data_IF_129138685839
#
_entry.id   IF_129138685839
#
_cell.length_a   1.000
_cell.length_b   1.000
_cell.length_c   1.000
_cell.angle_alpha   90.00
_cell.angle_beta   90.00
_cell.angle_gamma   90.00
#
_symmetry.space_group_name_H-M   'P 1'
#
loop_
_entity.id
_entity.type
_entity.pdbx_description
1 polymer ?
#
# COMPACT_ATOMS: atom_id res chain seq x y z
N UNK A 1 12.82 44.06 -36.66
CA UNK A 1 12.28 45.23 -36.00
C UNK A 1 11.02 44.86 -35.07
N UNK A 2 10.88 45.06 -33.83
CA UNK A 2 9.89 45.33 -32.63
C UNK A 2 10.31 44.44 -31.26
N UNK A 3 11.13 44.48 -30.85
CA UNK A 3 10.77 43.52 -29.06
C UNK A 3 10.33 44.60 -28.55
N UNK A 4 9.12 43.83 -27.53
CA UNK A 4 8.57 44.19 -26.40
C UNK A 4 9.02 43.25 -25.11
N UNK A 5 9.34 43.73 -24.42
CA UNK A 5 9.65 43.09 -22.66
C UNK A 5 8.37 43.65 -21.72
N UNK A 6 7.57 43.27 -21.36
CA UNK A 6 7.32 43.16 -20.29
C UNK A 6 7.31 42.14 -18.98
N UNK A 7 8.06 43.28 -18.31
CA UNK A 7 8.46 42.90 -16.80
C UNK A 7 7.25 43.47 -15.95
N UNK A 8 6.83 42.29 -15.37
CA UNK A 8 6.00 42.91 -13.60
C UNK A 8 6.33 42.26 -13.15
N UNK A 9 7.15 43.36 -11.90
CA UNK A 9 7.57 42.71 -10.58
C UNK A 9 5.95 43.16 -9.58
N UNK A 10 5.22 42.15 -9.08
CA UNK A 10 4.44 42.59 -7.81
C UNK A 10 5.46 42.40 -6.59
N UNK A 11 5.50 42.96 -5.64
CA UNK A 11 5.70 43.35 -4.27
C UNK A 11 5.13 42.25 -3.32
N UNK A 12 6.09 42.34 -2.07
CA UNK A 12 6.10 41.96 -0.59
C UNK A 12 4.92 43.30 -0.39
N UNK A 13 4.37 42.17 0.91
CA UNK A 13 3.96 42.97 1.79
C UNK A 13 3.27 41.95 3.09
N UNK A 14 4.29 42.29 3.93
CA UNK A 14 4.48 41.68 5.59
C UNK A 14 3.42 42.30 6.31
N UNK A 15 2.55 41.44 6.73
CA UNK A 15 2.09 42.66 8.40
C UNK A 15 1.90 41.34 9.46
N UNK A 16 2.67 41.51 10.30
CA UNK A 16 2.78 41.19 11.48
C UNK A 16 1.54 41.57 12.45
N UNK A 17 0.93 40.56 13.11
CA UNK A 17 0.10 41.19 14.56
C UNK A 17 -0.34 40.11 15.09
N UNK A 18 0.20 40.20 16.55
CA UNK A 18 -0.03 39.14 17.90
C UNK A 18 -1.39 39.96 18.52
N UNK A 19 -2.04 38.71 19.29
CA UNK A 19 -2.77 38.86 20.29
C UNK A 19 -3.80 38.03 20.82
N UNK A 20 -2.66 37.40 21.79
CA UNK A 20 -3.26 36.78 22.80
C UNK A 20 -4.32 36.55 23.76
N UNK A 21 -5.09 35.96 24.00
CA UNK A 21 -5.99 35.67 25.24
C UNK A 21 -7.11 35.27 25.13
N UNK A 22 -8.27 34.83 25.87
CA UNK A 22 -8.20 33.86 27.41
C UNK A 22 -8.88 32.92 27.11
N UNK A 23 -8.37 31.62 28.12
CA UNK A 23 -9.44 30.82 29.22
C UNK A 23 -10.69 31.55 29.37
N UNK A 24 -11.34 29.79 29.01
CA UNK A 24 -12.60 29.88 30.32
C UNK A 24 -12.92 27.97 29.84
N UNK A 25 -12.93 27.33 31.09
CA UNK A 25 -13.87 26.44 31.88
C UNK A 25 -14.93 26.63 31.72
N UNK A 26 -15.47 25.56 32.13
CA UNK A 26 -16.91 24.61 32.27
C UNK A 26 -16.96 23.39 32.20
N UNK A 27 -16.67 22.46 33.25
CA UNK A 27 -17.68 21.86 34.30
C UNK A 27 -18.85 20.75 33.82
N UNK A 28 -18.41 19.86 33.72
CA UNK A 28 -19.52 18.60 34.35
C UNK A 28 -20.54 19.03 34.10
N UNK A 29 -21.00 17.64 33.71
CA UNK A 29 -22.61 16.99 34.57
C UNK A 29 -22.23 15.16 34.01
N UNK A 30 -22.08 14.82 35.13
CA UNK A 30 -22.47 13.66 35.38
C UNK A 30 -24.36 13.11 35.86
N UNK A 31 -24.59 12.03 34.98
CA UNK A 31 -25.65 11.40 35.60
C UNK A 31 -25.89 9.96 35.79
N UNK A 32 -25.26 9.14 36.81
CA UNK A 32 -25.82 8.20 37.03
C UNK A 32 -27.63 7.82 36.77
N UNK A 33 -28.19 6.19 36.63
CA UNK A 33 -29.24 5.90 37.08
C UNK A 33 -28.62 4.38 36.70
N UNK A 34 -28.72 3.75 38.20
CA UNK A 34 -29.43 2.28 38.45
C UNK A 34 -30.29 1.65 38.52
N UNK A 35 -30.08 0.11 38.03
CA UNK A 35 -31.06 -0.76 38.86
C UNK A 35 -32.44 -1.33 38.20
N UNK A 36 -32.10 -2.97 37.33
CA UNK A 36 -32.67 -3.63 38.55
C UNK A 36 -32.63 -5.22 38.17
N UNK A 37 -31.93 -6.03 39.21
CA UNK A 37 -31.75 -7.51 39.24
C UNK A 37 -33.71 -8.03 38.69
N UNK A 38 -33.88 -8.77 38.33
CA UNK A 38 -34.75 -10.39 39.33
C UNK A 38 -34.38 -11.69 38.59
N UNK A 39 -34.27 -12.21 39.48
CA UNK A 39 -33.60 -13.64 39.85
C UNK A 39 -35.50 -14.68 39.55
N UNK A 40 -34.64 -15.83 39.41
CA UNK A 40 -35.59 -16.79 40.14
C UNK A 40 -36.96 -17.56 39.08
N UNK A 41 -37.41 -18.78 39.00
CA UNK A 41 -37.25 -20.32 39.25
C UNK A 41 -37.83 -21.26 38.59
N UNK A 42 -36.53 -22.31 38.44
CA UNK A 42 -36.89 -23.58 38.44
C UNK A 42 -38.61 -24.25 37.95
N UNK A 43 -38.54 -24.59 36.91
CA UNK A 43 -38.70 -26.28 37.37
C UNK A 43 -38.84 -27.47 36.15
N UNK A 44 -38.26 -28.53 36.63
CA UNK A 44 -37.66 -30.20 35.93
C UNK A 44 -39.34 -30.69 35.36
N UNK A 45 -38.87 -31.50 34.09
CA UNK A 45 -39.52 -32.68 34.01
C UNK A 45 -38.30 -33.33 33.20
N UNK A 46 -38.71 -34.95 33.65
CA UNK A 46 -37.51 -35.49 32.93
C UNK A 46 -38.31 -36.32 31.68
N UNK A 47 -37.39 -36.86 30.84
CA UNK A 47 -37.34 -38.52 30.33
C UNK A 47 -38.13 -38.18 28.71
N UNK A 48 -37.28 -38.84 27.62
CA UNK A 48 -37.66 -39.34 27.26
C UNK A 48 -36.44 -39.72 25.80
N UNK A 49 -35.71 -40.97 25.64
CA UNK A 49 -34.54 -41.51 25.05
C UNK A 49 -35.07 -41.38 23.54
N UNK A 50 -34.62 -41.07 22.59
CA UNK A 50 -34.54 -41.55 21.21
C UNK A 50 -32.71 -41.48 20.69
N UNK A 51 -32.72 -42.40 20.62
CA UNK A 51 -31.18 -42.35 19.81
C UNK A 51 -31.60 -42.63 18.16
N UNK A 52 -31.15 -41.34 17.71
CA UNK A 52 -30.85 -41.36 16.00
C UNK A 52 -29.30 -41.18 15.82
N UNK A 53 -28.78 -42.07 15.54
CA UNK A 53 -27.47 -41.61 14.92
C UNK A 53 -27.50 -41.27 13.40
N UNK A 54 -27.26 -40.28 13.20
CA UNK A 54 -26.66 -39.35 12.14
C UNK A 54 -25.88 -38.91 11.98
N UNK A 55 -25.07 -39.66 11.48
CA UNK A 55 -23.50 -39.07 10.70
C UNK A 55 -23.75 -37.55 10.38
N UNK A 56 -22.72 -37.00 11.54
CA UNK A 56 -22.16 -36.22 11.08
C UNK A 56 -21.22 -35.94 10.11
N UNK A 57 -21.54 -35.42 9.07
CA UNK A 57 -20.24 -35.35 8.08
C UNK A 57 -19.77 -34.17 8.41
N UNK A 58 -18.70 -34.07 8.71
CA UNK A 58 -17.69 -32.74 9.09
C UNK A 58 -17.98 -32.47 8.04
N UNK A 59 -18.34 -31.20 7.25
CA UNK A 59 -18.27 -30.60 6.04
C UNK A 59 -16.20 -30.11 6.05
N UNK A 60 -15.12 -30.88 5.81
CA UNK A 60 -14.02 -29.77 6.09
C UNK A 60 -14.23 -29.39 4.63
N UNK A 61 -14.49 -27.93 4.89
CA UNK A 61 -13.90 -26.96 3.34
C UNK A 61 -12.29 -27.22 3.72
N UNK A 62 -11.71 -27.67 2.94
CA UNK A 62 -10.24 -27.57 2.41
C UNK A 62 -10.12 -26.31 1.44
N UNK A 63 -9.77 -25.35 2.61
CA UNK A 63 -8.79 -24.53 1.73
C UNK A 63 -7.79 -24.31 1.06
N UNK A 64 -7.91 -24.50 0.03
CA UNK A 64 -6.62 -24.18 -0.95
C UNK A 64 -5.58 -23.38 -0.09
N UNK A 65 -4.32 -23.91 0.24
CA UNK A 65 -3.35 -22.78 0.67
C UNK A 65 -3.05 -22.36 -0.75
N UNK A 66 -3.30 -20.83 -0.64
CA UNK A 66 -2.68 -19.97 -1.93
C UNK A 66 -1.45 -19.38 -1.77
N UNK A 67 -0.46 -19.27 -1.05
CA UNK A 67 0.47 -18.86 -0.31
C UNK A 67 1.23 -19.10 -1.44
N UNK A 68 1.95 -17.69 -1.58
CA UNK A 68 3.14 -18.15 -2.73
C UNK A 68 4.23 -17.56 -1.85
N UNK A 69 5.38 -18.09 -2.34
CA UNK A 69 6.61 -17.46 -1.97
C UNK A 69 7.35 -16.63 -2.75
N UNK A 70 7.66 -15.06 -2.84
CA UNK A 70 8.39 -14.33 -3.56
C UNK A 70 9.90 -13.72 -3.39
N UNK A 71 10.59 -13.12 -3.99
CA UNK A 71 11.61 -12.52 -3.99
C UNK A 71 11.60 -11.02 -3.88
N UNK A 72 11.67 -10.53 -2.46
CA UNK A 72 11.76 -8.99 -2.71
C UNK A 72 13.03 -8.24 -2.57
N UNK A 73 13.23 -7.19 -3.25
CA UNK A 73 14.30 -6.45 -3.64
C UNK A 73 14.36 -5.39 -2.53
N UNK A 74 15.38 -4.98 -2.27
CA UNK A 74 16.01 -3.93 -1.40
C UNK A 74 17.09 -3.29 -1.74
N UNK A 75 17.74 -2.21 -0.93
CA UNK A 75 19.06 -1.52 -0.98
C UNK A 75 19.77 -1.99 -0.12
N UNK A 76 20.91 -2.30 -0.15
CA UNK A 76 21.80 -2.46 1.18
C UNK A 76 22.17 -1.41 1.62
N UNK A 77 22.53 -1.43 3.12
CA UNK A 77 22.93 0.06 3.94
C UNK A 77 23.22 0.77 3.36
N UNK A 78 24.19 0.12 2.20
CA UNK A 78 25.40 1.90 1.84
C UNK A 78 24.45 2.40 0.55
N UNK A 79 23.23 1.85 -0.15
CA UNK A 79 22.70 2.38 -1.55
C UNK A 79 23.55 2.11 -2.73
N UNK A 80 24.34 0.80 -2.70
CA UNK A 80 25.31 0.45 -3.70
C UNK A 80 25.06 -0.31 -4.37
N UNK A 81 24.08 -1.67 -3.78
CA UNK A 81 23.40 -2.66 -4.27
C UNK A 81 21.78 -2.77 -3.90
N UNK A 82 21.50 -3.78 -5.36
CA UNK A 82 20.24 -4.48 -4.67
C UNK A 82 20.78 -5.74 -3.40
N UNK A 83 19.87 -6.37 -2.76
CA UNK A 83 19.86 -7.44 -2.04
C UNK A 83 18.53 -7.77 -2.07
N UNK A 84 18.62 -8.98 -2.00
CA UNK A 84 17.20 -9.68 -2.15
C UNK A 84 16.80 -10.85 -0.66
N UNK A 85 15.67 -10.91 -1.14
CA UNK A 85 15.20 -12.02 0.29
C UNK A 85 13.93 -12.83 -0.40
N UNK A 86 13.86 -14.10 0.11
CA UNK A 86 12.36 -14.49 -0.03
C UNK A 86 11.33 -14.47 0.75
N UNK A 87 10.16 -14.36 0.64
CA UNK A 87 9.33 -13.28 1.39
C UNK A 87 7.58 -14.32 1.29
N UNK A 88 7.30 -15.21 2.31
CA UNK A 88 5.98 -15.84 1.83
C UNK A 88 4.51 -14.76 2.10
N UNK A 89 4.01 -14.68 1.11
CA UNK A 89 2.76 -13.93 1.31
C UNK A 89 1.63 -14.98 1.32
N UNK A 90 0.31 -14.54 1.57
CA UNK A 90 -0.93 -15.58 1.87
C UNK A 90 -2.13 -15.80 0.00
N UNK A 91 -1.21 -14.82 -0.75
CA UNK A 91 -1.45 -15.32 -2.37
C UNK A 91 -0.90 -14.06 -3.25
N UNK A 92 -0.57 -14.80 -4.41
CA UNK A 92 -0.01 -13.93 -4.97
C UNK A 92 -0.89 -12.89 -6.02
N UNK A 93 -1.00 -11.95 -5.17
CA UNK A 93 -1.45 -10.33 -5.62
C UNK A 93 -0.76 -9.54 -5.84
N UNK A 94 -1.41 -8.20 -6.88
CA UNK A 94 -0.33 -7.36 -6.77
C UNK A 94 0.04 -6.29 -5.24
N UNK A 95 -1.41 -6.57 -4.42
CA UNK A 95 -1.27 -5.26 -3.40
C UNK A 95 -0.36 -6.28 -1.93
N UNK A 96 -0.33 -8.06 -2.30
CA UNK A 96 0.28 -8.23 -1.40
C UNK A 96 1.93 -8.26 -1.75
N UNK A 97 1.71 -8.03 -2.68
CA UNK A 97 3.52 -7.53 -3.07
C UNK A 97 3.90 -6.39 -2.44
N UNK A 98 2.71 -5.62 -2.99
CA UNK A 98 2.91 -4.05 -2.21
C UNK A 98 3.36 -3.86 -0.76
N UNK A 99 2.10 -4.93 -0.11
CA UNK A 99 2.17 -5.04 1.41
C UNK A 99 3.47 -5.67 2.20
N UNK A 100 4.37 -6.70 1.44
CA UNK A 100 5.50 -6.95 1.73
C UNK A 100 6.50 -5.84 0.94
N UNK A 101 6.98 -4.99 -0.05
CA UNK A 101 7.67 -4.07 -0.24
C UNK A 101 7.34 -3.14 0.79
N UNK A 102 6.32 -2.91 1.50
CA UNK A 102 6.01 -1.92 2.88
C UNK A 102 6.66 -2.37 3.88
N UNK A 103 6.73 -3.91 4.43
CA UNK A 103 7.04 -4.20 5.34
C UNK A 103 8.26 -3.81 5.48
N UNK A 104 8.88 -4.26 4.35
CA UNK A 104 10.61 -4.21 4.28
C UNK A 104 10.95 -2.50 3.79
N UNK A 105 10.07 -1.80 4.03
CA UNK A 105 10.56 -0.53 4.26
C UNK A 105 11.16 0.33 2.73
N UNK A 106 10.51 -0.85 1.91
CA UNK A 106 10.53 0.16 0.24
C UNK A 106 9.77 1.12 0.22
N UNK A 107 8.11 0.92 0.57
CA UNK A 107 7.70 1.66 0.10
C UNK A 107 6.71 2.34 1.28
N UNK A 108 5.92 3.81 0.91
CA UNK A 108 5.21 4.13 1.63
C UNK A 108 4.03 3.30 2.69
N UNK A 109 3.43 3.31 3.43
CA UNK A 109 2.13 2.85 4.02
C UNK A 109 0.87 2.91 3.04
N UNK A 110 0.58 3.79 2.72
CA UNK A 110 -0.62 4.93 1.65
C UNK A 110 -0.33 4.45 0.07
N UNK A 111 0.86 3.62 -0.35
CA UNK A 111 1.07 3.68 -1.35
C UNK A 111 -0.13 2.32 -2.22
N UNK A 112 -0.48 1.99 -2.99
CA UNK A 112 -1.95 0.99 -3.02
C UNK A 112 -1.41 0.84 -5.14
N UNK A 113 -1.54 -0.29 -5.49
CA UNK A 113 -1.75 -0.39 -6.65
C UNK A 113 -3.27 -0.44 -6.82
N UNK A 114 -3.80 0.56 -8.25
CA UNK A 114 -4.77 0.48 -8.79
C UNK A 114 -5.37 -0.05 -10.04
N UNK A 115 -4.19 -0.79 -10.63
CA UNK A 115 -4.51 -1.94 -11.87
C UNK A 115 -2.64 -2.65 -11.67
N UNK A 116 -2.71 -3.90 -12.45
CA UNK A 116 -2.02 -4.96 -12.43
C UNK A 116 -2.37 -5.88 -13.85
N UNK A 117 -1.66 -5.62 -14.99
CA UNK A 117 -2.24 -6.72 -15.73
C UNK A 117 -1.10 -6.64 -16.60
N UNK A 118 -1.22 -8.60 -17.01
CA UNK A 118 0.08 -8.89 -18.26
C UNK A 118 -0.19 -8.41 -19.42
N UNK A 119 1.12 -8.48 -19.83
CA UNK A 119 0.97 -8.07 -21.23
C UNK A 119 1.94 -8.38 -22.30
N UNK A 120 1.97 -8.82 -23.54
CA UNK A 120 3.16 -9.47 -24.33
C UNK A 120 3.57 -7.91 -25.38
N UNK A 121 4.66 -7.32 -25.03
CA UNK A 121 5.20 -6.67 -25.72
C UNK A 121 6.65 -7.19 -26.69
N UNK A 122 6.55 -6.46 -27.81
CA UNK A 122 7.61 -7.13 -28.97
C UNK A 122 7.62 -8.58 -28.58
N UNK A 123 7.00 -9.28 -28.37
CA UNK A 123 7.28 -10.58 -28.17
C UNK A 123 7.49 -11.41 -26.98
N UNK A 124 7.79 -10.28 -26.05
CA UNK A 124 7.83 -10.66 -24.63
C UNK A 124 6.78 -10.59 -23.18
N UNK A 125 6.89 -11.10 -22.42
CA UNK A 125 5.85 -11.38 -21.28
C UNK A 125 6.38 -9.99 -20.55
N UNK A 126 5.18 -9.09 -20.36
CA UNK A 126 5.18 -7.49 -19.88
C UNK A 126 4.56 -7.84 -18.83
N UNK A 127 4.59 -6.52 -17.78
CA UNK A 127 3.73 -6.06 -16.75
C UNK A 127 3.81 -4.50 -17.07
N UNK A 128 1.94 -4.39 -16.75
CA UNK A 128 1.48 -2.43 -16.34
C UNK A 128 1.46 -2.54 -14.91
N UNK A 129 1.38 -1.95 -14.40
CA UNK A 129 1.32 -1.71 -13.34
C UNK A 129 0.99 0.05 -12.50
N UNK A 130 -0.08 -0.16 -12.37
CA UNK A 130 -0.48 1.37 -12.02
C UNK A 130 -0.92 1.57 -10.72
N UNK A 131 -0.14 2.52 -10.06
CA UNK A 131 -0.25 2.95 -8.38
C UNK A 131 -0.76 4.52 -8.51
N UNK A 132 -1.61 4.19 -7.51
CA UNK A 132 -2.11 5.87 -6.93
C UNK A 132 -1.31 6.83 -6.76
N UNK A 133 -1.86 8.07 -6.83
CA UNK A 133 -0.78 9.28 -6.26
C UNK A 133 0.43 9.01 -5.05
N UNK A 134 -0.17 8.03 -4.38
CA UNK A 134 1.05 8.58 -3.25
C UNK A 134 2.30 7.72 -3.46
N UNK A 135 2.39 6.51 -4.54
CA UNK A 135 4.11 6.19 -5.10
C UNK A 135 4.29 7.61 -5.89
N UNK A 136 3.54 8.26 -7.00
CA UNK A 136 4.28 9.67 -7.44
C UNK A 136 5.49 10.33 -6.57
N UNK A 137 4.46 10.60 -5.40
CA UNK A 137 4.64 11.87 -4.59
C UNK A 137 5.96 11.35 -3.46
N UNK A 138 5.98 9.80 -3.04
CA UNK A 138 6.78 9.07 -2.22
C UNK A 138 8.08 9.18 -3.25
N UNK A 139 8.22 8.54 -4.68
CA UNK A 139 9.47 9.03 -5.38
C UNK A 139 9.97 10.33 -5.26
N UNK A 140 9.08 11.12 -5.87
CA UNK A 140 9.73 12.46 -5.76
C UNK A 140 10.00 13.36 -4.56
N UNK A 141 9.76 12.65 -3.67
CA UNK A 141 10.40 13.25 -2.29
C UNK A 141 12.07 12.56 -1.90
N UNK A 142 12.22 11.89 -3.15
CA UNK A 142 13.73 11.43 -2.87
C UNK A 142 14.74 11.84 -3.44
N UNK A 143 15.92 11.63 -3.00
CA UNK A 143 17.29 12.20 -3.47
C UNK A 143 17.58 11.15 -5.21
N UNK A 144 18.03 11.45 -6.17
CA UNK A 144 18.55 10.22 -7.19
C UNK A 144 18.50 8.85 -7.24
N UNK A 145 19.53 8.71 -6.08
CA UNK A 145 19.59 7.51 -4.89
C UNK A 145 18.43 6.50 -4.59
N UNK A 146 18.13 6.54 -3.99
CA UNK A 146 17.02 6.59 -3.14
C UNK A 146 15.38 6.47 -4.12
N UNK A 147 15.28 7.07 -5.33
CA UNK A 147 14.49 6.97 -6.14
C UNK A 147 14.70 5.95 -7.41
N UNK A 148 16.09 5.67 -7.74
CA UNK A 148 16.95 4.48 -8.18
C UNK A 148 16.86 2.92 -7.55
N UNK A 149 17.09 3.22 -6.18
CA UNK A 149 16.42 1.85 -5.35
C UNK A 149 15.29 1.63 -5.31
N UNK A 150 14.46 2.58 -4.71
CA UNK A 150 12.99 2.54 -4.78
C UNK A 150 12.45 1.97 -6.21
N UNK A 151 12.44 2.44 -6.99
CA UNK A 151 11.93 1.92 -8.13
C UNK A 151 12.48 0.72 -9.07
N UNK A 152 13.77 0.61 -8.70
CA UNK A 152 14.48 -0.58 -9.06
C UNK A 152 13.80 -1.85 -7.94
N UNK A 153 13.73 -1.93 -6.95
CA UNK A 153 13.11 -2.57 -6.24
C UNK A 153 11.82 -2.87 -6.10
N UNK A 154 10.96 -2.57 -6.63
CA UNK A 154 9.68 -2.54 -7.53
C UNK A 154 9.90 -3.79 -8.39
N UNK A 155 10.12 -2.63 -9.74
CA UNK A 155 10.40 -3.49 -10.79
C UNK A 155 11.05 -4.60 -10.63
N UNK A 156 12.07 -4.95 -10.04
CA UNK A 156 12.71 -6.34 -9.83
C UNK A 156 11.91 -7.45 -9.23
N UNK A 157 10.92 -6.84 -7.97
CA UNK A 157 10.60 -7.50 -7.26
C UNK A 157 9.11 -8.48 -8.33
N UNK A 158 8.73 -6.96 -8.96
CA UNK A 158 7.39 -7.44 -9.88
C UNK A 158 7.71 -8.31 -11.01
N UNK A 159 9.06 -8.05 -11.54
CA UNK A 159 9.86 -8.78 -12.60
C UNK A 159 9.72 -10.28 -12.54
N UNK A 160 9.85 -10.73 -10.47
CA UNK A 160 10.02 -12.12 -10.11
C UNK A 160 8.87 -12.52 -10.11
N UNK A 161 8.20 -12.06 -8.99
CA UNK A 161 6.89 -12.19 -8.51
C UNK A 161 5.62 -12.64 -9.96
N UNK A 162 5.99 -12.40 -10.97
CA UNK A 162 5.24 -12.50 -12.30
C UNK A 162 5.98 -13.19 -13.46
N UNK A 163 6.96 -13.34 -13.18
CA UNK A 163 7.76 -14.01 -14.19
C UNK A 163 8.58 -13.61 -15.57
N UNK A 164 8.25 -12.14 -15.36
CA UNK A 164 7.89 -10.86 -16.67
C UNK A 164 9.33 -10.52 -16.77
N UNK A 165 9.69 -10.46 -18.28
CA UNK A 165 11.28 -9.69 -18.48
C UNK A 165 10.83 -7.78 -18.59
N UNK A 166 9.88 -7.17 -18.52
CA UNK A 166 9.74 -5.88 -18.45
C UNK A 166 8.48 -5.43 -17.71
N UNK A 167 8.72 -4.26 -16.82
CA UNK A 167 7.32 -3.88 -16.20
C UNK A 167 7.02 -1.99 -16.78
N UNK A 168 6.69 -1.78 -16.68
CA UNK A 168 5.82 0.05 -16.94
C UNK A 168 4.78 0.20 -15.74
N UNK A 169 5.41 1.08 -15.15
CA UNK A 169 4.93 2.14 -14.34
C UNK A 169 3.85 3.27 -14.53
N UNK A 170 2.77 3.45 -13.81
CA UNK A 170 1.97 4.58 -14.46
C UNK A 170 1.63 5.02 -12.88
N UNK A 171 1.21 6.18 -12.59
CA UNK A 171 0.56 7.53 -11.76
C UNK A 171 -0.88 7.48 -12.06
N UNK A 172 -1.53 7.03 -11.54
CA UNK A 172 -3.30 7.30 -11.68
C UNK A 172 -3.19 7.19 -13.23
N UNK A 173 -2.73 6.37 -14.07
CA UNK A 173 -3.23 6.14 -15.40
C UNK A 173 -2.00 6.70 -16.50
N UNK A 174 -0.50 7.97 -15.78
CA UNK A 174 -0.18 8.89 -16.46
C UNK A 174 1.29 8.44 -16.75
N UNK A 175 2.42 8.77 -16.94
CA UNK A 175 3.72 8.66 -16.80
C UNK A 175 4.44 8.25 -15.22
N UNK A 176 4.84 7.65 -15.45
CA UNK A 176 5.47 7.65 -14.23
C UNK A 176 6.88 9.34 -14.23
N UNK A 177 6.93 9.98 -13.30
CA UNK A 177 7.39 10.66 -13.28
C UNK A 177 7.97 11.25 -11.78
N UNK A 178 9.34 11.41 -11.78
CA UNK A 178 10.38 11.73 -10.33
C UNK A 178 10.69 12.54 -10.26
N UNK A 179 11.57 13.18 -9.15
CA UNK A 179 12.08 14.37 -9.09
C UNK A 179 13.28 14.85 -9.86
N UNK A 180 14.24 13.64 -10.78
CA UNK A 180 15.09 13.37 -11.41
C UNK A 180 14.92 13.03 -12.92
N UNK A 181 13.27 12.37 -13.57
CA UNK A 181 13.62 11.91 -14.71
C UNK A 181 12.21 11.41 -14.74
N UNK A 182 11.57 10.91 -15.99
CA UNK A 182 10.52 10.43 -16.32
C UNK A 182 10.79 9.08 -16.99
N UNK A 183 9.38 8.15 -16.84
CA UNK A 183 9.78 6.55 -16.69
C UNK A 183 8.91 6.37 -18.01
N UNK A 184 8.56 6.54 -18.97
CA UNK A 184 7.50 6.88 -20.05
C UNK A 184 7.70 5.20 -20.73
N UNK A 185 8.46 4.36 -20.54
CA UNK A 185 8.36 3.00 -20.82
C UNK A 185 8.55 1.63 -20.28
N UNK A 186 8.79 0.61 -20.81
CA UNK A 186 9.21 -0.36 -19.82
C UNK A 186 10.61 -0.76 -19.64
N UNK A 187 10.54 -0.81 -18.54
CA UNK A 187 11.50 -0.78 -17.40
C UNK A 187 12.38 -2.54 -17.67
N UNK A 188 13.01 -2.46 -17.79
CA UNK A 188 14.30 -4.06 -17.37
C UNK A 188 14.50 -3.62 -16.24
N UNK A 189 15.06 -5.56 -15.75
CA UNK A 189 15.66 -5.42 -14.44
C UNK A 189 16.97 -4.35 -14.09
N UNK A 190 16.64 -3.80 -13.18
CA UNK A 190 17.90 -2.68 -12.04
C UNK A 190 18.94 -3.70 -11.36
N UNK A 191 20.25 -3.33 -11.76
CA UNK A 191 21.52 -3.66 -11.59
C UNK A 191 22.35 -3.01 -10.60
#
# INVERSE_FOLDING_TARGET
TGVLLSVSACSNSSSTDASQSDNQKNEQQKSDNDNQKNEKQDEQSEADQVEDDSDKKENQTVQEDKSAEITIYTSNDDATAFVSESVKIDELTPENIVNALVQKSVLSSDVRVLKCEEQTVDGVKSLDVDFNEAFGAYVCSMGTTGEYYTIGSVVNTFLDAYGCEKVKITVEGNTLESGHGEYPGYMNRFE
#
